data_IF_121417421455
#
_entry.id   IF_121417421455
#
_cell.length_a   1.000
_cell.length_b   1.000
_cell.length_c   1.000
_cell.angle_alpha   90.00
_cell.angle_beta   90.00
_cell.angle_gamma   90.00
#
_symmetry.space_group_name_H-M   'P 1'
#
loop_
_entity.id
_entity.type
_entity.pdbx_description
1 polymer ?
#
# COMPACT_ATOMS: atom_id res chain seq x y z
N UNK A 1 36.60 -43.22 -59.46
CA UNK A 1 36.02 -42.00 -60.14
C UNK A 1 34.46 -42.72 -61.10
N UNK A 2 33.27 -41.45 -61.09
CA UNK A 2 32.08 -41.56 -61.12
C UNK A 2 30.98 -41.01 -59.92
N UNK A 3 30.78 -40.40 -60.59
CA UNK A 3 29.73 -39.23 -59.33
C UNK A 3 28.10 -39.84 -59.86
N UNK A 4 27.41 -39.32 -57.99
CA UNK A 4 26.11 -40.03 -57.88
C UNK A 4 25.43 -38.79 -58.47
N UNK A 5 24.18 -38.74 -58.98
CA UNK A 5 23.60 -37.61 -59.59
C UNK A 5 22.17 -37.90 -59.04
N UNK A 6 21.28 -37.23 -57.65
CA UNK A 6 20.25 -37.29 -57.13
C UNK A 6 19.17 -36.09 -57.67
N UNK A 7 18.30 -36.67 -58.37
CA UNK A 7 17.30 -36.05 -58.91
C UNK A 7 16.14 -36.05 -57.88
N UNK A 8 15.86 -34.91 -57.28
CA UNK A 8 14.54 -34.19 -56.18
C UNK A 8 13.63 -33.47 -57.46
N UNK A 9 12.90 -34.46 -57.98
CA UNK A 9 10.99 -33.76 -58.45
C UNK A 9 10.39 -32.87 -56.81
N UNK A 10 10.74 -32.44 -57.39
CA UNK A 10 9.13 -30.45 -56.81
C UNK A 10 7.93 -30.82 -57.19
N UNK A 11 7.64 -31.40 -55.94
CA UNK A 11 5.83 -31.07 -56.31
C UNK A 11 5.52 -29.70 -55.52
N UNK A 12 4.67 -29.79 -56.51
CA UNK A 12 4.11 -27.85 -56.36
C UNK A 12 3.13 -28.12 -55.42
N UNK A 13 3.22 -27.57 -54.05
CA UNK A 13 2.36 -27.81 -52.80
C UNK A 13 2.28 -26.37 -52.78
N UNK A 14 2.46 -25.17 -53.62
CA UNK A 14 1.62 -23.96 -53.00
C UNK A 14 1.36 -23.15 -53.50
N UNK A 15 0.20 -23.83 -54.41
CA UNK A 15 -0.45 -23.24 -55.08
C UNK A 15 -2.11 -23.44 -54.76
N UNK A 16 -2.46 -24.78 -53.95
CA UNK A 16 -4.14 -24.54 -53.17
C UNK A 16 -3.73 -24.33 -52.21
N UNK A 17 -2.69 -23.72 -51.58
CA UNK A 17 -2.59 -22.91 -49.93
C UNK A 17 -2.75 -21.26 -50.10
N UNK A 18 -2.30 -20.90 -51.68
CA UNK A 18 -2.93 -19.62 -52.06
C UNK A 18 -3.99 -19.35 -51.97
N UNK A 19 -4.69 -20.16 -52.51
CA UNK A 19 -5.76 -20.35 -52.88
C UNK A 19 -6.70 -20.00 -51.76
N UNK A 20 -6.46 -20.73 -50.87
CA UNK A 20 -7.40 -20.89 -49.72
C UNK A 20 -7.34 -19.86 -48.68
N UNK A 21 -5.53 -19.20 -48.65
CA UNK A 21 -5.36 -18.07 -47.98
C UNK A 21 -6.15 -16.77 -48.37
N UNK A 22 -6.33 -16.65 -50.06
CA UNK A 22 -6.88 -15.85 -50.47
C UNK A 22 -8.40 -15.92 -50.20
N UNK A 23 -9.09 -16.60 -50.37
CA UNK A 23 -10.46 -16.59 -50.17
C UNK A 23 -10.60 -16.31 -48.91
N UNK A 24 -9.99 -16.54 -47.69
CA UNK A 24 -9.93 -16.43 -46.30
C UNK A 24 -9.77 -14.95 -45.96
N UNK A 25 -8.94 -14.22 -46.82
CA UNK A 25 -8.33 -12.50 -46.36
C UNK A 25 -10.21 -11.75 -47.72
N UNK A 26 -10.24 -12.40 -48.52
CA UNK A 26 -11.58 -12.04 -49.68
C UNK A 26 -12.42 -11.78 -48.26
N UNK A 27 -12.93 -12.82 -47.92
CA UNK A 27 -13.86 -13.21 -46.84
C UNK A 27 -14.02 -11.85 -45.44
N UNK A 28 -12.70 -12.24 -44.96
CA UNK A 28 -12.74 -11.09 -44.51
C UNK A 28 -12.45 -9.35 -44.00
N UNK A 29 -12.63 -9.16 -45.76
CA UNK A 29 -12.58 -7.80 -45.69
C UNK A 29 -14.11 -7.53 -46.24
N UNK A 30 -14.50 -8.66 -47.10
CA UNK A 30 -16.30 -8.17 -47.68
C UNK A 30 -17.15 -8.45 -46.78
N UNK A 31 -17.10 -9.44 -46.05
CA UNK A 31 -18.62 -9.57 -45.14
C UNK A 31 -17.89 -8.30 -43.98
N UNK A 32 -17.35 -8.01 -43.85
CA UNK A 32 -17.62 -6.34 -42.74
C UNK A 32 -18.32 -5.20 -43.91
N UNK A 33 -17.26 -5.05 -44.92
CA UNK A 33 -18.36 -4.14 -45.65
C UNK A 33 -19.62 -4.27 -46.34
N UNK A 34 -19.64 -5.69 -46.69
CA UNK A 34 -21.69 -5.49 -47.06
C UNK A 34 -22.01 -4.99 -45.80
N UNK A 35 -21.91 -5.68 -44.50
CA UNK A 35 -22.66 -5.31 -43.37
C UNK A 35 -22.67 -3.68 -43.35
N UNK A 36 -21.78 -2.97 -43.22
CA UNK A 36 -21.81 -1.35 -43.01
C UNK A 36 -22.14 -1.05 -44.16
N UNK A 37 -22.81 -1.02 -45.38
CA UNK A 37 -23.46 -0.51 -46.65
C UNK A 37 -24.70 -0.58 -46.51
N UNK A 38 -25.08 -0.58 -45.96
CA UNK A 38 -26.86 -0.71 -45.64
C UNK A 38 -27.22 0.46 -44.29
N UNK A 39 -26.01 1.31 -44.14
CA UNK A 39 -26.04 1.86 -43.03
C UNK A 39 -25.55 3.36 -43.29
N UNK A 40 -25.08 3.73 -44.98
CA UNK A 40 -24.73 5.11 -45.82
C UNK A 40 -25.45 4.94 -46.77
N UNK A 41 -26.62 5.69 -46.28
CA UNK A 41 -27.70 6.58 -47.75
C UNK A 41 -28.36 7.51 -46.61
N UNK A 42 -27.50 8.44 -47.30
CA UNK A 42 -28.41 10.14 -46.91
C UNK A 42 -30.05 10.00 -47.40
N UNK A 43 -31.16 10.55 -46.51
CA UNK A 43 -31.49 11.56 -47.25
C UNK A 43 -32.65 11.78 -46.62
N UNK A 44 -32.31 13.75 -46.09
CA UNK A 44 -33.21 14.46 -45.54
C UNK A 44 -34.83 13.92 -44.83
N UNK A 45 -35.38 14.33 -43.86
CA UNK A 45 -36.58 15.15 -43.22
C UNK A 45 -36.86 14.61 -42.04
N UNK A 46 -37.45 15.61 -41.12
CA UNK A 46 -37.76 15.70 -40.03
C UNK A 46 -38.65 14.77 -39.57
N UNK A 47 -38.86 14.08 -38.26
CA UNK A 47 -40.29 13.82 -37.33
C UNK A 47 -39.43 12.91 -36.30
N UNK A 48 -39.86 13.75 -35.09
CA UNK A 48 -39.36 13.41 -33.94
C UNK A 48 -39.99 12.01 -33.49
N UNK A 49 -39.32 10.96 -33.24
CA UNK A 49 -39.57 9.98 -31.85
C UNK A 49 -38.42 9.64 -30.69
N UNK A 50 -38.69 9.77 -29.92
CA UNK A 50 -37.42 9.90 -28.70
C UNK A 50 -37.04 8.27 -28.26
N UNK A 51 -35.36 8.15 -28.51
CA UNK A 51 -34.93 7.08 -28.08
C UNK A 51 -33.72 8.01 -26.79
N UNK A 52 -34.10 8.55 -25.64
CA UNK A 52 -33.08 8.30 -24.38
C UNK A 52 -31.68 7.36 -24.38
N UNK A 53 -31.11 7.60 -25.16
CA UNK A 53 -29.57 7.12 -25.03
C UNK A 53 -28.88 8.09 -24.06
N UNK A 54 -29.10 7.93 -22.64
CA UNK A 54 -28.61 8.44 -21.46
C UNK A 54 -27.19 8.28 -21.65
N UNK A 55 -26.44 9.02 -22.67
CA UNK A 55 -24.72 9.06 -22.86
C UNK A 55 -24.62 10.15 -21.57
N UNK A 56 -24.95 9.48 -20.28
CA UNK A 56 -24.15 10.39 -19.15
C UNK A 56 -22.36 10.72 -19.36
N UNK A 57 -22.50 11.64 -20.03
CA UNK A 57 -20.98 12.45 -19.86
C UNK A 57 -21.05 13.06 -18.40
N UNK A 58 -20.81 12.80 -17.79
CA UNK A 58 -20.24 13.13 -16.12
C UNK A 58 -19.31 14.02 -16.32
N UNK A 59 -19.58 15.61 -16.53
CA UNK A 59 -18.79 16.68 -16.52
C UNK A 59 -18.61 16.59 -14.83
N UNK A 60 -17.76 15.86 -14.43
CA UNK A 60 -17.08 15.87 -13.35
C UNK A 60 -16.66 16.77 -12.73
N UNK A 61 -17.14 18.31 -12.21
CA UNK A 61 -16.63 19.10 -11.79
C UNK A 61 -15.17 18.47 -10.89
N UNK A 62 -13.99 18.79 -10.84
CA UNK A 62 -12.89 18.15 -9.79
C UNK A 62 -13.03 18.64 -8.54
N UNK A 63 -13.00 17.10 -7.82
CA UNK A 63 -13.51 17.27 -5.89
C UNK A 63 -12.33 18.21 -5.59
N UNK A 64 -13.32 19.44 -5.00
CA UNK A 64 -12.56 20.68 -4.43
C UNK A 64 -12.26 20.13 -2.98
N UNK A 65 -10.90 20.13 -2.64
CA UNK A 65 -10.75 19.47 -1.18
C UNK A 65 -10.48 20.74 -0.46
N UNK A 66 -11.18 21.18 0.52
CA UNK A 66 -10.60 22.32 1.52
C UNK A 66 -9.58 22.01 2.77
N UNK A 67 -8.64 22.93 2.65
CA UNK A 67 -7.45 22.36 4.00
C UNK A 67 -7.69 23.80 4.66
N UNK A 68 -7.77 23.58 6.21
CA UNK A 68 -7.33 24.40 6.88
C UNK A 68 -6.30 25.27 7.18
N UNK A 69 -4.96 23.89 6.56
CA UNK A 69 -3.74 25.02 6.86
C UNK A 69 -3.00 23.89 5.92
N UNK A 70 -1.57 24.51 5.62
CA UNK A 70 -0.70 23.93 4.97
C UNK A 70 0.52 23.13 5.46
N UNK A 71 0.89 21.62 5.04
CA UNK A 71 1.68 20.43 5.22
C UNK A 71 3.32 21.06 4.74
N UNK A 72 4.58 21.81 6.17
CA UNK A 72 5.69 22.24 5.11
C UNK A 72 6.47 20.42 5.37
N UNK A 73 6.84 20.10 3.84
CA UNK A 73 7.08 18.86 3.84
C UNK A 73 8.78 18.96 3.19
N UNK A 74 9.76 18.38 3.99
CA UNK A 74 11.52 18.32 3.70
C UNK A 74 11.53 17.35 2.78
N UNK A 75 11.69 17.53 1.48
CA UNK A 75 12.42 16.33 0.34
C UNK A 75 13.40 16.15 0.60
N UNK A 76 13.87 14.59 1.18
CA UNK A 76 15.17 14.06 1.60
C UNK A 76 16.14 14.24 0.60
N UNK A 77 15.55 13.73 -1.28
CA UNK A 77 16.27 14.22 -2.17
C UNK A 77 17.11 15.98 -2.82
N UNK A 78 16.22 16.61 -2.24
CA UNK A 78 16.80 17.78 -2.80
C UNK A 78 16.71 19.19 -1.77
N UNK A 79 16.14 18.54 0.13
CA UNK A 79 16.48 19.57 0.95
C UNK A 79 15.59 20.51 0.91
N UNK A 80 14.92 20.82 -0.42
CA UNK A 80 13.66 21.69 -0.47
C UNK A 80 12.53 21.61 0.59
N UNK A 81 11.60 23.01 0.99
CA UNK A 81 10.67 22.29 2.00
C UNK A 81 9.28 23.10 1.03
N UNK A 82 8.53 21.89 0.81
CA UNK A 82 7.12 22.06 -0.12
C UNK A 82 6.23 22.44 0.99
N UNK A 83 5.46 23.76 0.22
CA UNK A 83 3.89 24.17 0.98
C UNK A 83 2.90 23.31 0.48
N UNK A 84 2.05 22.65 1.19
CA UNK A 84 0.89 21.47 0.46
C UNK A 84 0.08 21.69 1.23
N UNK A 85 -1.51 22.11 0.63
CA UNK A 85 -2.67 21.80 1.58
C UNK A 85 -2.68 20.32 2.05
N UNK A 86 -3.38 20.32 3.41
CA UNK A 86 -3.84 19.18 4.39
C UNK A 86 -4.46 18.12 3.82
N UNK A 87 -5.36 18.35 2.87
CA UNK A 87 -5.89 17.31 1.98
C UNK A 87 -5.16 16.95 1.09
N UNK A 88 -4.52 17.39 0.16
CA UNK A 88 -3.47 17.04 -0.73
C UNK A 88 -2.40 16.36 -0.18
N UNK A 89 -1.82 16.77 0.94
CA UNK A 89 -0.92 15.94 1.35
C UNK A 89 -1.43 14.60 1.72
N UNK A 90 -2.29 14.67 2.27
CA UNK A 90 -3.07 12.70 2.77
C UNK A 90 -3.37 12.50 1.02
N UNK A 91 -4.09 12.70 0.37
CA UNK A 91 -4.19 12.14 -0.38
C UNK A 91 -2.36 11.41 -1.29
N UNK A 92 -1.88 12.51 -1.13
CA UNK A 92 -0.39 11.67 -1.72
C UNK A 92 0.44 11.03 -0.50
N UNK A 93 -0.09 10.44 0.13
CA UNK A 93 0.01 10.11 1.71
C UNK A 93 -0.86 8.68 1.42
N UNK A 94 -1.77 8.65 1.26
CA UNK A 94 -2.96 6.97 0.96
C UNK A 94 -2.36 7.06 -0.02
N UNK A 95 -2.05 7.83 -1.00
CA UNK A 95 -1.17 6.90 -2.90
C UNK A 95 -0.05 6.20 -2.15
N UNK A 96 0.87 7.08 -1.23
CA UNK A 96 2.27 6.27 -1.40
C UNK A 96 2.28 5.06 -0.27
N UNK A 97 1.39 4.78 0.75
CA UNK A 97 1.36 3.72 1.49
C UNK A 97 0.34 2.50 1.39
N UNK A 98 -0.53 3.16 0.52
CA UNK A 98 -1.65 1.92 0.30
C UNK A 98 -2.34 1.65 -1.20
N UNK A 99 -2.17 0.86 -1.21
CA UNK A 99 -2.50 -0.14 -2.86
C UNK A 99 -3.97 0.77 -3.39
N UNK A 100 -3.77 1.33 -4.44
CA UNK A 100 -5.04 2.31 -5.28
C UNK A 100 -6.35 1.33 -4.91
N UNK A 101 -5.69 -0.11 -5.65
CA UNK A 101 -6.97 -1.28 -5.61
C UNK A 101 -7.83 -1.11 -4.58
N UNK A 102 -7.19 -0.79 -3.62
CA UNK A 102 -8.05 -1.66 -2.65
C UNK A 102 -9.44 -1.01 -2.59
N UNK A 103 -9.78 -1.78 -1.14
CA UNK A 103 -11.35 -1.09 -1.31
C UNK A 103 -11.36 0.01 -0.69
N UNK A 104 -12.72 0.82 -1.13
CA UNK A 104 -12.66 2.50 -0.88
C UNK A 104 -12.89 3.15 0.41
N UNK A 105 -13.67 1.76 1.48
CA UNK A 105 -13.60 1.93 2.54
C UNK A 105 -12.18 1.80 3.79
N UNK A 106 -11.14 1.05 2.85
CA UNK A 106 -9.80 0.69 3.58
C UNK A 106 -9.27 1.72 3.48
N UNK A 107 -9.10 2.32 2.04
CA UNK A 107 -8.58 4.04 1.62
C UNK A 107 -8.68 5.06 2.26
N UNK A 108 -10.39 5.25 3.02
CA UNK A 108 -10.99 5.84 3.78
C UNK A 108 -10.36 5.97 5.35
N UNK A 109 -10.47 4.57 5.84
CA UNK A 109 -10.09 4.09 7.03
C UNK A 109 -8.12 4.96 6.88
N UNK A 110 -8.02 4.37 6.10
CA UNK A 110 -6.02 5.01 5.65
C UNK A 110 -5.92 6.57 5.87
N UNK A 111 -6.76 7.60 4.98
CA UNK A 111 -6.94 8.36 4.64
C UNK A 111 -7.39 9.46 6.56
N UNK A 112 -7.78 8.73 7.61
CA UNK A 112 -8.45 9.07 8.84
C UNK A 112 -6.92 9.13 9.59
N UNK A 113 -6.58 7.81 9.28
CA UNK A 113 -5.15 7.37 10.00
C UNK A 113 -3.86 8.74 9.75
N UNK A 114 -3.76 8.52 8.51
CA UNK A 114 -2.65 9.92 7.96
C UNK A 114 -2.85 11.00 8.38
N UNK A 115 -4.19 11.86 8.25
CA UNK A 115 -4.78 13.01 8.78
C UNK A 115 -4.51 13.01 10.51
N UNK A 116 -4.48 12.19 11.20
CA UNK A 116 -4.74 12.62 11.98
C UNK A 116 -3.44 12.10 12.85
N UNK A 117 -2.06 11.13 12.41
CA UNK A 117 -0.91 11.39 11.97
C UNK A 117 -0.19 12.78 12.05
N UNK A 118 -0.56 13.15 10.65
CA UNK A 118 -0.04 14.76 10.53
C UNK A 118 -0.30 15.69 11.90
N UNK A 119 -1.47 15.87 11.94
CA UNK A 119 -2.55 16.28 12.71
C UNK A 119 -1.75 16.10 14.44
N UNK A 120 -1.49 15.19 15.01
CA UNK A 120 -1.32 14.91 16.28
C UNK A 120 0.27 15.26 15.72
N UNK A 121 1.12 15.16 15.16
CA UNK A 121 2.49 15.64 14.93
C UNK A 121 2.60 17.16 15.38
N UNK A 122 1.87 17.71 14.20
CA UNK A 122 1.93 18.95 14.21
C UNK A 122 1.47 20.23 15.29
N UNK A 123 0.77 19.15 16.14
CA UNK A 123 0.48 19.39 17.91
C UNK A 123 1.12 19.40 19.05
N UNK A 124 2.47 18.46 18.28
CA UNK A 124 3.46 18.68 19.93
C UNK A 124 4.29 20.45 19.60
N UNK A 125 4.48 20.21 20.83
CA UNK A 125 5.95 21.56 21.10
C UNK A 125 7.04 21.32 21.09
N UNK A 126 7.43 20.23 21.59
CA UNK A 126 8.73 19.72 21.38
C UNK A 126 9.25 18.81 20.58
N UNK A 127 8.72 19.52 19.07
CA UNK A 127 9.20 18.49 18.12
C UNK A 127 10.54 19.19 17.49
N UNK A 128 11.94 17.91 17.67
CA UNK A 128 12.94 18.33 16.85
C UNK A 128 12.99 19.37 15.16
N UNK A 129 13.05 20.24 15.47
CA UNK A 129 13.44 21.50 14.73
C UNK A 129 14.05 20.49 13.26
N UNK A 130 13.28 20.06 11.93
CA UNK A 130 14.02 20.23 10.70
C UNK A 130 14.44 21.45 10.23
N UNK A 131 15.25 21.23 9.39
CA UNK A 131 16.13 22.31 8.91
C UNK A 131 14.94 22.70 7.35
N UNK A 132 15.15 24.79 7.13
CA UNK A 132 14.16 25.17 6.87
C UNK A 132 13.15 25.22 7.36
N UNK A 133 12.52 24.94 8.03
CA UNK A 133 11.03 25.16 9.23
C UNK A 133 10.34 24.22 8.37
N UNK A 134 10.69 23.02 8.49
CA UNK A 134 9.37 21.77 7.94
C UNK A 134 8.99 21.19 8.92
N UNK A 135 7.82 20.56 8.62
CA UNK A 135 7.10 20.28 9.63
C UNK A 135 7.76 18.71 9.54
N UNK A 136 7.71 18.07 8.40
CA UNK A 136 7.74 15.92 8.44
C UNK A 136 8.98 16.18 7.29
N UNK A 137 9.43 15.19 7.20
CA UNK A 137 10.48 14.48 5.96
C UNK A 137 9.01 13.13 4.94
N UNK A 138 9.64 13.05 4.06
CA UNK A 138 9.27 12.32 2.88
C UNK A 138 9.77 10.65 3.25
N UNK A 139 10.48 10.43 4.19
CA UNK A 139 10.62 9.12 4.88
C UNK A 139 9.64 8.61 5.32
N UNK A 140 10.14 7.17 6.00
CA UNK A 140 10.00 6.38 6.67
C UNK A 140 9.72 6.63 8.16
N UNK A 141 10.32 8.17 8.70
CA UNK A 141 10.24 8.60 10.05
C UNK A 141 9.31 9.29 10.60
N UNK A 142 8.02 9.24 9.12
CA UNK A 142 6.90 10.07 9.49
C UNK A 142 6.11 9.32 8.75
N UNK A 143 6.00 9.70 7.11
CA UNK A 143 5.04 8.71 6.48
C UNK A 143 5.62 9.10 5.49
N UNK A 144 5.53 8.17 4.25
CA UNK A 144 5.85 7.82 2.81
C UNK A 144 5.20 8.97 2.28
N UNK A 145 5.83 10.26 1.66
CA UNK A 145 5.02 11.33 0.55
C UNK A 145 5.71 11.05 -0.84
N UNK A 146 5.28 11.00 -1.59
CA UNK A 146 5.18 11.49 -2.80
C UNK A 146 4.31 12.38 -3.80
N UNK A 147 5.39 13.11 -4.31
CA UNK A 147 4.74 14.42 -5.33
C UNK A 147 4.16 13.77 -6.38
N UNK A 148 3.03 14.46 -7.17
CA UNK A 148 2.16 14.47 -8.16
C UNK A 148 3.09 14.11 -9.31
N UNK A 149 4.42 13.79 -9.77
CA UNK A 149 4.51 14.25 -10.65
C UNK A 149 5.75 12.81 -10.60
N UNK A 150 6.13 12.23 -9.17
CA UNK A 150 6.49 10.86 -9.03
C UNK A 150 5.60 10.12 -9.31
N UNK A 151 4.16 10.28 -8.42
CA UNK A 151 2.93 9.10 -8.45
C UNK A 151 2.93 9.36 -9.73
N UNK A 152 2.99 10.13 -11.00
CA UNK A 152 2.43 10.04 -12.73
C UNK A 152 3.78 8.79 -13.32
N UNK A 153 5.05 9.65 -12.60
CA UNK A 153 6.24 8.77 -13.19
C UNK A 153 6.00 7.14 -12.97
N UNK A 154 5.34 6.00 -11.96
CA UNK A 154 4.92 5.32 -11.21
C UNK A 154 3.72 4.57 -11.43
N UNK A 155 2.64 5.57 -11.56
CA UNK A 155 1.51 4.55 -12.83
C UNK A 155 1.66 4.94 -13.48
N UNK A 156 1.85 5.73 -14.68
CA UNK A 156 1.72 6.00 -16.01
C UNK A 156 0.41 6.11 -16.43
N UNK A 157 -0.18 5.36 -16.93
CA UNK A 157 -1.55 5.63 -17.53
C UNK A 157 -2.59 5.02 -16.72
N UNK A 158 -2.33 4.31 -15.56
CA UNK A 158 -3.03 4.29 -14.43
C UNK A 158 -3.32 5.68 -13.36
N UNK A 159 -2.36 6.56 -13.44
CA UNK A 159 -2.11 7.87 -12.53
C UNK A 159 -3.62 8.17 -12.85
N UNK A 160 -4.64 8.40 -13.38
CA UNK A 160 -5.61 9.53 -13.32
C UNK A 160 -6.76 8.51 -12.48
N UNK A 161 -7.43 7.29 -12.86
CA UNK A 161 -8.23 6.16 -11.82
C UNK A 161 -7.83 6.14 -10.19
N UNK A 162 -6.52 5.68 -10.57
CA UNK A 162 -5.78 5.65 -8.61
C UNK A 162 -6.31 7.09 -8.25
N UNK A 163 -5.29 7.66 -8.55
CA UNK A 163 -5.59 9.22 -8.02
C UNK A 163 -6.87 9.96 -7.59
N UNK A 164 -7.99 9.51 -8.26
CA UNK A 164 -9.62 9.71 -8.75
C UNK A 164 -9.70 9.26 -7.54
N UNK A 165 -9.56 7.64 -7.00
CA UNK A 165 -10.56 6.73 -5.97
C UNK A 165 -9.81 7.20 -4.80
N UNK A 166 -8.20 7.84 -4.85
CA UNK A 166 -7.71 7.90 -3.65
C UNK A 166 -8.24 9.49 -3.22
N UNK A 167 -8.44 10.56 -3.95
CA UNK A 167 -9.62 11.63 -3.71
C UNK A 167 -10.68 11.75 -3.17
N UNK A 168 -11.46 10.57 -3.66
CA UNK A 168 -12.46 10.79 -3.54
C UNK A 168 -12.74 10.09 -2.11
N UNK A 169 -11.46 9.28 -1.68
CA UNK A 169 -11.68 8.60 -0.05
C UNK A 169 -11.39 9.51 1.09
N UNK A 170 -10.00 10.25 0.25
CA UNK A 170 -9.81 11.58 1.48
C UNK A 170 -11.08 12.65 1.52
N UNK A 171 -11.42 12.80 0.09
CA UNK A 171 -12.94 14.08 0.47
C UNK A 171 -14.11 13.41 1.01
N UNK A 172 -14.26 11.81 1.16
CA UNK A 172 -15.10 11.67 1.76
C UNK A 172 -14.78 11.62 3.42
N UNK A 173 -13.56 11.79 3.84
CA UNK A 173 -13.24 11.86 5.17
C UNK A 173 -12.40 13.05 5.46
N UNK A 174 -13.26 14.11 4.95
CA UNK A 174 -12.40 15.66 4.85
C UNK A 174 -12.65 16.04 6.16
N UNK A 175 -11.76 16.48 6.99
CA UNK A 175 -12.05 16.87 8.36
C UNK A 175 -11.51 15.99 9.57
N UNK A 176 -12.23 14.60 8.82
CA UNK A 176 -12.15 13.53 10.69
C UNK A 176 -10.99 12.97 10.91
N UNK A 177 -10.72 13.06 12.01
CA UNK A 177 -9.71 12.23 12.54
C UNK A 177 -10.61 11.26 13.55
N UNK A 178 -9.20 10.66 14.50
CA UNK A 178 -9.54 9.76 15.22
C UNK A 178 -8.68 10.42 16.76
N UNK A 179 -9.62 9.88 17.58
CA UNK A 179 -9.34 10.80 19.09
C UNK A 179 -9.25 9.59 19.76
N UNK A 180 -8.66 9.90 21.00
CA UNK A 180 -9.36 9.12 22.32
C UNK A 180 -9.05 10.35 23.71
N UNK A 181 -9.95 10.42 24.53
CA UNK A 181 -10.18 11.31 25.69
C UNK A 181 -10.26 12.77 25.15
N UNK A 182 -10.81 12.89 24.07
CA UNK A 182 -10.32 13.85 22.98
C UNK A 182 -9.84 14.62 22.42
N UNK A 183 -8.41 13.73 22.20
CA UNK A 183 -6.90 13.98 21.71
C UNK A 183 -6.58 13.18 20.82
N UNK A 184 -5.78 13.86 19.50
CA UNK A 184 -5.74 13.12 18.99
C UNK A 184 -4.92 11.79 18.52
N UNK A 185 -5.48 10.57 18.35
CA UNK A 185 -4.19 9.42 18.99
C UNK A 185 -2.65 9.10 17.86
N UNK A 186 -2.51 8.43 18.33
CA UNK A 186 -1.22 7.93 17.54
C UNK A 186 -1.22 6.96 16.92
N UNK A 187 -1.75 7.25 15.46
CA UNK A 187 -2.65 6.66 14.52
C UNK A 187 -1.86 5.53 13.55
N UNK A 188 -1.17 4.84 14.26
CA UNK A 188 -0.01 3.94 13.65
C UNK A 188 -0.64 2.71 13.10
N UNK A 189 0.02 2.48 11.87
CA UNK A 189 -0.30 1.43 10.29
C UNK A 189 0.32 1.44 10.07
N UNK A 190 0.71 -0.35 9.60
CA UNK A 190 1.47 -1.26 8.49
C UNK A 190 0.42 -2.18 8.20
N UNK A 191 1.72 -2.69 6.87
CA UNK A 191 1.43 -3.74 5.66
C UNK A 191 0.20 -4.69 5.99
N UNK A 192 1.01 -5.76 6.79
CA UNK A 192 0.07 -6.93 7.09
C UNK A 192 0.66 -7.67 8.46
N UNK A 193 -0.12 -8.15 9.08
CA UNK A 193 -0.25 -8.92 10.13
C UNK A 193 0.21 -9.97 10.56
N UNK A 194 0.59 -11.17 11.51
CA UNK A 194 0.64 -12.37 11.18
C UNK A 194 -0.60 -13.35 11.41
N UNK A 195 -1.45 -12.78 11.56
CA UNK A 195 -2.93 -12.56 12.67
C UNK A 195 -3.28 -12.16 13.43
N UNK A 196 -2.40 -11.32 14.43
CA UNK A 196 -2.79 -10.35 14.74
C UNK A 196 -1.49 -9.04 15.09
N UNK A 197 -2.78 -8.46 15.42
CA UNK A 197 -2.08 -6.81 15.86
C UNK A 197 -0.87 -6.55 17.67
N UNK A 198 -0.21 -5.81 17.68
CA UNK A 198 0.97 -5.95 18.19
C UNK A 198 0.09 -5.24 19.52
N UNK A 199 0.25 -5.23 20.84
CA UNK A 199 0.26 -4.09 21.58
C UNK A 199 1.51 -3.08 21.99
N UNK A 200 0.92 -1.84 22.45
CA UNK A 200 1.91 -0.66 21.64
C UNK A 200 3.57 -1.09 22.25
N UNK A 201 3.09 -1.58 23.69
CA UNK A 201 4.36 -1.73 24.76
C UNK A 201 5.25 -2.79 24.35
N UNK A 202 4.84 -3.85 23.70
CA UNK A 202 5.57 -5.15 22.98
C UNK A 202 6.64 -4.66 21.93
N UNK A 203 6.17 -3.33 21.41
CA UNK A 203 7.25 -3.07 20.47
C UNK A 203 8.01 -1.57 20.25
N UNK A 204 7.42 -0.88 21.37
CA UNK A 204 7.54 0.65 21.70
C UNK A 204 7.21 0.44 23.08
N UNK A 205 8.25 1.55 23.68
CA UNK A 205 8.36 2.28 25.27
C UNK A 205 6.85 2.78 25.18
N UNK A 206 6.09 3.00 26.30
CA UNK A 206 4.77 2.93 26.95
C UNK A 206 3.50 2.35 26.69
N UNK A 207 3.03 2.18 27.67
CA UNK A 207 1.25 1.45 27.33
C UNK A 207 0.57 2.51 26.82
N UNK A 208 -0.33 2.82 25.55
CA UNK A 208 -1.16 3.14 24.94
C UNK A 208 -2.70 2.59 25.01
N UNK A 209 -3.71 3.04 25.61
CA UNK A 209 -5.11 2.15 25.50
C UNK A 209 -5.53 1.77 24.37
N UNK A 210 -5.35 2.72 24.00
CA UNK A 210 -6.13 2.13 21.90
C UNK A 210 -5.46 1.13 21.20
N UNK A 211 -3.60 1.41 21.30
CA UNK A 211 -3.09 -0.04 20.28
C UNK A 211 -2.55 -1.65 21.25
N UNK A 212 -4.08 -1.49 21.27
CA UNK A 212 -3.98 -3.24 21.73
C UNK A 212 -4.24 -4.12 21.01
N UNK A 213 -3.25 -5.35 21.08
CA UNK A 213 -3.50 -6.49 20.27
C UNK A 213 -5.15 -7.16 19.63
N UNK A 214 -5.60 -7.28 18.37
CA UNK A 214 -6.78 -7.82 18.30
C UNK A 214 -6.46 -8.83 16.91
N UNK A 215 -7.14 -9.52 16.46
CA UNK A 215 -6.94 -10.76 15.77
C UNK A 215 -7.17 -9.93 14.31
N UNK A 216 -6.83 -10.20 13.62
CA UNK A 216 -6.54 -9.68 11.93
C UNK A 216 -6.42 -10.70 11.01
N UNK A 217 -7.58 -11.90 10.83
CA UNK A 217 -7.66 -13.28 10.00
C UNK A 217 -7.60 -12.88 8.50
N UNK A 218 -7.86 -12.01 8.63
CA UNK A 218 -7.79 -11.43 6.49
C UNK A 218 -6.68 -11.53 6.31
N UNK A 219 -5.55 -10.72 7.02
CA UNK A 219 -4.32 -10.84 6.75
C UNK A 219 -3.41 -12.09 5.94
N UNK A 220 -4.02 -13.54 6.93
CA UNK A 220 -3.55 -14.51 5.97
C UNK A 220 -4.09 -14.93 4.67
N UNK A 221 -5.42 -14.68 4.33
CA UNK A 221 -5.89 -15.09 3.19
C UNK A 221 -5.69 -13.88 1.80
N UNK A 222 -5.69 -13.13 2.24
CA UNK A 222 -5.60 -11.72 1.42
C UNK A 222 -4.34 -11.28 0.93
N UNK A 223 -3.42 -11.34 1.72
CA UNK A 223 -1.96 -10.91 1.89
C UNK A 223 -1.13 -11.62 0.84
N UNK A 224 -0.32 -11.06 -0.17
CA UNK A 224 0.81 -11.52 -0.90
C UNK A 224 2.38 -11.47 -0.04
N UNK A 225 2.05 -10.58 1.29
CA UNK A 225 3.05 -9.84 2.02
C UNK A 225 2.71 -11.30 3.43
N UNK A 226 2.10 -12.09 3.29
CA UNK A 226 1.92 -12.66 4.54
C UNK A 226 2.89 -13.34 5.20
N UNK A 227 3.79 -14.31 4.35
CA UNK A 227 5.07 -15.11 4.29
C UNK A 227 6.05 -14.73 3.84
N UNK A 228 7.14 -14.64 4.26
CA UNK A 228 8.74 -14.17 3.31
C UNK A 228 9.34 -14.89 4.16
N UNK A 229 10.52 -15.34 3.02
CA UNK A 229 11.80 -16.19 3.72
C UNK A 229 12.85 -15.46 3.24
N UNK A 230 13.89 -15.17 3.92
CA UNK A 230 15.27 -14.48 4.12
C UNK A 230 16.55 -15.67 4.54
N UNK A 231 17.50 -15.70 3.94
CA UNK A 231 18.34 -16.79 3.73
C UNK A 231 19.89 -15.90 4.13
N UNK A 232 20.70 -16.17 5.21
CA UNK A 232 22.13 -15.75 5.77
C UNK A 232 22.74 -16.45 5.83
N UNK A 233 24.46 -16.78 5.13
CA UNK A 233 24.95 -17.79 5.72
C UNK A 233 25.38 -17.33 7.05
N UNK A 234 25.93 -18.34 7.69
CA UNK A 234 26.61 -18.12 9.33
C UNK A 234 27.47 -16.61 9.30
N UNK A 235 28.57 -16.46 8.54
CA UNK A 235 29.19 -14.82 8.12
C UNK A 235 28.56 -14.20 8.06
N UNK A 236 27.69 -13.55 7.16
CA UNK A 236 26.61 -12.62 7.30
C UNK A 236 25.68 -12.58 8.42
N UNK A 237 25.16 -13.70 9.57
CA UNK A 237 24.61 -13.58 10.50
C UNK A 237 25.10 -12.91 11.98
N UNK A 238 26.90 -13.80 11.95
CA UNK A 238 27.99 -12.97 12.64
C UNK A 238 27.93 -11.73 12.69
N UNK A 239 28.22 -11.17 11.36
CA UNK A 239 28.81 -9.56 10.70
C UNK A 239 27.56 -8.56 11.36
N UNK A 240 25.93 -9.26 10.87
CA UNK A 240 25.10 -8.06 10.99
C UNK A 240 24.96 -8.20 12.61
N UNK A 241 25.09 -9.42 13.22
CA UNK A 241 24.19 -9.21 15.02
C UNK A 241 25.20 -8.95 15.77
N UNK A 242 26.68 -8.89 15.23
CA UNK A 242 27.96 -8.88 16.05
C UNK A 242 28.16 -9.67 17.41
N UNK A 243 27.82 -11.16 16.25
CA UNK A 243 27.98 -12.19 17.58
C UNK A 243 28.97 -13.52 16.87
N UNK A 244 29.32 -14.53 17.28
CA UNK A 244 29.94 -15.43 17.27
C UNK A 244 29.13 -17.05 16.99
N UNK A 245 28.74 -17.40 16.38
CA UNK A 245 27.98 -18.32 16.37
C UNK A 245 29.31 -20.21 15.92
N UNK A 246 29.87 -19.87 17.23
CA UNK A 246 30.53 -21.43 16.90
C UNK A 246 29.64 -22.74 16.62
N UNK A 247 30.42 -23.73 15.76
CA UNK A 247 29.63 -24.74 15.82
C UNK A 247 29.04 -25.75 16.98
N UNK A 248 28.73 -25.23 18.27
CA UNK A 248 28.06 -25.72 19.40
C UNK A 248 26.89 -24.64 19.71
N UNK A 249 26.47 -24.05 18.99
CA UNK A 249 25.17 -23.28 19.24
C UNK A 249 24.23 -24.23 19.03
N UNK A 250 23.54 -24.29 20.07
CA UNK A 250 22.26 -25.42 19.84
C UNK A 250 21.19 -24.35 20.25
N UNK A 251 21.09 -24.10 18.67
CA UNK A 251 19.31 -23.74 18.81
C UNK A 251 19.25 -21.97 19.07
N UNK A 252 18.69 -21.43 18.71
CA UNK A 252 17.83 -19.71 18.71
C UNK A 252 16.77 -20.20 19.70
N UNK A 253 17.28 -19.46 21.11
CA UNK A 253 15.93 -19.75 21.86
C UNK A 253 14.90 -18.16 21.74
N UNK A 254 13.84 -18.40 21.81
CA UNK A 254 12.90 -17.55 21.16
C UNK A 254 11.74 -17.48 22.38
N UNK A 255 11.31 -16.09 22.77
CA UNK A 255 10.54 -15.67 23.22
C UNK A 255 9.58 -15.19 22.67
N UNK A 256 8.05 -14.95 22.69
CA UNK A 256 6.83 -14.37 21.85
C UNK A 256 6.36 -13.62 22.52
N UNK A 257 5.63 -12.84 22.03
CA UNK A 257 4.69 -11.74 22.87
C UNK A 257 3.05 -11.86 22.73
N UNK A 258 2.49 -11.51 23.10
CA UNK A 258 0.74 -12.13 22.84
C UNK A 258 0.19 -12.46 21.72
N UNK A 259 0.57 -11.66 20.87
CA UNK A 259 0.17 -11.87 19.34
C UNK A 259 0.98 -12.80 18.45
N UNK A 260 1.96 -13.17 19.02
CA UNK A 260 2.92 -14.36 18.65
C UNK A 260 4.28 -13.83 17.79
N UNK A 261 5.01 -12.18 17.84
CA UNK A 261 6.35 -11.55 16.90
C UNK A 261 7.01 -12.11 18.52
N UNK A 262 8.23 -12.70 18.24
CA UNK A 262 9.43 -12.82 18.82
C UNK A 262 9.76 -11.58 19.86
N UNK A 263 9.64 -11.78 21.12
CA UNK A 263 9.89 -11.01 21.99
C UNK A 263 11.51 -10.78 22.58
N UNK A 264 12.22 -11.62 22.62
CA UNK A 264 13.31 -12.03 22.60
C UNK A 264 13.78 -12.80 21.91
N UNK A 265 15.19 -13.26 21.67
CA UNK A 265 15.85 -14.10 20.96
C UNK A 265 17.46 -13.70 21.45
N UNK A 266 17.73 -15.45 22.01
CA UNK A 266 19.28 -15.38 22.69
C UNK A 266 19.76 -16.54 21.37
N UNK A 267 21.08 -15.50 21.27
CA UNK A 267 21.90 -16.34 20.13
C UNK A 267 23.38 -15.57 20.29
N UNK A 268 24.39 -16.55 20.12
CA UNK A 268 25.59 -16.52 20.41
C UNK A 268 25.55 -15.89 21.10
N UNK A 269 25.31 -15.95 22.67
CA UNK A 269 25.74 -15.64 23.99
C UNK A 269 25.12 -14.02 24.08
N UNK A 270 24.22 -13.06 23.31
CA UNK A 270 23.90 -12.02 23.17
C UNK A 270 22.13 -12.67 23.56
N UNK A 271 21.26 -11.69 23.61
CA UNK A 271 19.97 -11.62 23.86
C UNK A 271 19.54 -9.99 23.09
N UNK A 272 18.83 -10.45 22.06
CA UNK A 272 18.24 -9.49 21.15
C UNK A 272 16.53 -9.23 21.41
N UNK A 273 16.30 -7.81 21.45
CA UNK A 273 14.95 -7.66 20.96
C UNK A 273 14.68 -8.54 19.44
N UNK A 274 13.28 -9.07 19.47
CA UNK A 274 12.82 -9.11 17.94
C UNK A 274 12.95 -8.49 16.69
N UNK A 275 12.55 -6.99 17.62
CA UNK A 275 12.82 -5.59 16.58
C UNK A 275 13.98 -5.92 16.19
N UNK A 276 15.04 -5.43 17.19
CA UNK A 276 16.57 -5.49 16.80
C UNK A 276 16.75 -6.46 15.72
N UNK A 277 16.47 -7.69 16.19
CA UNK A 277 16.63 -8.82 15.16
C UNK A 277 16.01 -8.63 13.56
N UNK A 278 14.93 -8.15 13.50
CA UNK A 278 14.15 -7.72 12.16
C UNK A 278 14.65 -6.58 11.39
N UNK A 279 15.31 -5.28 12.25
CA UNK A 279 15.94 -4.09 11.88
C UNK A 279 17.24 -4.52 10.86
N UNK A 280 18.45 -4.82 11.50
CA UNK A 280 19.36 -5.52 11.81
C UNK A 280 19.20 -6.71 10.63
N UNK A 281 19.00 -7.20 10.62
CA UNK A 281 18.56 -8.33 9.08
C UNK A 281 17.48 -7.92 8.31
N UNK A 282 16.70 -6.71 8.33
CA UNK A 282 16.33 -6.20 7.52
C UNK A 282 14.70 -7.35 7.37
N UNK A 283 14.39 -7.86 8.25
CA UNK A 283 12.98 -8.80 7.94
C UNK A 283 12.12 -8.43 7.95
N UNK A 284 11.17 -8.37 7.19
CA UNK A 284 9.69 -8.01 7.03
C UNK A 284 9.36 -7.45 8.16
N UNK A 285 8.92 -8.56 9.16
CA UNK A 285 8.70 -8.05 10.49
C UNK A 285 9.32 -9.04 12.01
N UNK A 286 9.33 -8.58 12.98
CA UNK A 286 9.27 -9.23 13.94
C UNK A 286 8.83 -10.78 14.39
N UNK A 287 8.20 -10.98 13.77
CA UNK A 287 7.31 -12.91 13.63
C UNK A 287 8.09 -13.99 12.88
N UNK A 288 9.08 -14.34 13.61
CA UNK A 288 10.21 -15.15 12.42
C UNK A 288 10.12 -16.76 13.11
N UNK A 289 10.82 -17.26 12.26
CA UNK A 289 10.81 -18.82 12.70
C UNK A 289 12.71 -19.19 11.93
N UNK A 290 13.30 -19.75 12.78
CA UNK A 290 14.88 -19.76 12.30
C UNK A 290 14.92 -21.57 12.01
N UNK A 291 15.62 -21.73 11.11
CA UNK A 291 16.02 -23.07 10.12
C UNK A 291 17.41 -22.51 10.02
N UNK A 292 18.34 -23.94 10.15
CA UNK A 292 19.53 -24.03 9.92
C UNK A 292 19.19 -24.86 8.88
N UNK A 293 19.69 -24.89 7.88
CA UNK A 293 19.89 -25.76 6.89
C UNK A 293 21.48 -25.30 6.43
N UNK A 294 22.22 -26.53 6.66
CA UNK A 294 23.95 -26.49 6.35
C UNK A 294 24.53 -25.17 6.74
N UNK A 295 25.30 -24.79 5.64
CA UNK A 295 26.19 -23.47 5.90
C UNK A 295 25.04 -21.87 6.24
N UNK A 296 23.69 -22.06 6.14
CA UNK A 296 23.28 -21.05 6.27
C UNK A 296 21.41 -21.29 6.87
N UNK A 297 21.45 -20.27 7.05
CA UNK A 297 19.90 -19.98 8.22
C UNK A 297 19.37 -19.40 7.40
N UNK A 298 17.88 -20.02 7.17
CA UNK A 298 16.69 -19.57 7.04
C UNK A 298 15.50 -18.83 8.18
N UNK A 299 15.42 -17.47 7.58
CA UNK A 299 14.52 -17.07 8.38
C UNK A 299 13.29 -17.01 7.66
N UNK A 300 11.98 -17.72 8.35
CA UNK A 300 10.45 -17.58 7.86
C UNK A 300 10.05 -16.54 8.61
N UNK A 301 9.51 -16.10 8.09
CA UNK A 301 8.80 -14.47 8.46
C UNK A 301 6.91 -14.52 8.37
N UNK A 302 6.22 -13.86 9.31
CA UNK A 302 5.21 -14.03 9.01
C UNK A 302 4.57 -12.09 9.28
N UNK A 303 4.06 -11.96 8.17
CA UNK A 303 3.39 -10.85 8.16
C UNK A 303 4.62 -9.34 7.80
N UNK A 304 4.37 -8.38 7.24
CA UNK A 304 4.79 -7.32 6.97
C UNK A 304 5.03 -5.88 8.19
N UNK A 305 5.62 -4.63 8.32
CA UNK A 305 5.63 -4.13 9.38
C UNK A 305 5.91 -4.51 10.69
N UNK A 306 5.65 -3.02 11.51
CA UNK A 306 5.66 -3.39 13.22
C UNK A 306 4.48 -3.90 13.88
N UNK A 307 3.25 -4.46 13.04
CA UNK A 307 2.66 -4.84 13.88
C UNK A 307 1.29 -4.02 14.67
N UNK A 308 2.04 -3.28 15.30
CA UNK A 308 1.10 -2.15 16.00
C UNK A 308 -0.23 -1.45 15.21
N UNK A 309 -1.34 -1.48 15.83
CA UNK A 309 -2.33 -0.41 15.38
C UNK A 309 -3.48 -1.02 13.96
N UNK A 310 -3.41 -0.33 12.85
CA UNK A 310 -4.35 -0.94 11.69
C UNK A 310 -4.20 -1.90 10.95
N UNK A 311 -3.74 -2.77 10.45
CA UNK A 311 -3.35 -3.73 9.24
C UNK A 311 -3.86 -3.33 8.37
N UNK A 312 -3.13 -2.78 6.81
CA UNK A 312 -3.47 -2.21 5.54
C UNK A 312 -4.36 -3.39 5.10
N UNK A 313 -3.98 -4.63 4.84
CA UNK A 313 -4.46 -5.94 4.06
C UNK A 313 -5.95 -6.19 5.22
N UNK A 314 -5.53 -5.89 6.37
CA UNK A 314 -6.80 -6.31 7.49
C UNK A 314 -8.01 -5.54 7.30
N UNK A 315 -7.45 -3.82 6.95
CA UNK A 315 -8.50 -3.18 6.54
C UNK A 315 -9.26 -3.53 5.05
N UNK A 316 -8.52 -4.19 4.29
CA UNK A 316 -9.38 -4.12 3.11
C UNK A 316 -9.67 -5.66 3.27
N UNK A 317 -9.61 -6.56 3.78
CA UNK A 317 -10.70 -7.90 3.90
C UNK A 317 -11.79 -7.07 4.79
N UNK A 318 -11.66 -6.69 5.83
CA UNK A 318 -12.96 -6.15 6.57
C UNK A 318 -13.84 -4.99 5.21
N UNK A 319 -13.13 -4.78 4.63
CA UNK A 319 -14.03 -3.52 3.55
C UNK A 319 -14.69 -4.59 2.59
N UNK A 320 -13.58 -5.48 2.30
CA UNK A 320 -14.38 -6.86 1.11
C UNK A 320 -15.21 -7.50 2.29
N UNK A 321 -15.27 -7.53 3.47
CA UNK A 321 -16.65 -7.80 4.05
C UNK A 321 -18.27 -6.89 4.08
N UNK A 322 -17.83 -5.93 3.47
CA UNK A 322 -19.10 -4.86 4.02
C UNK A 322 -18.79 -3.26 5.37
N UNK A 323 -17.83 -3.67 5.89
CA UNK A 323 -17.33 -3.13 7.47
C UNK A 323 -16.92 -1.67 6.31
N UNK A 324 -17.79 -0.56 6.95
CA UNK A 324 -17.55 0.91 6.62
C UNK A 324 -15.85 0.95 7.76
N UNK A 325 -14.91 2.24 7.31
CA UNK A 325 -14.26 3.17 7.46
C UNK A 325 -14.02 3.11 9.11
N UNK A 326 -15.12 3.44 9.67
CA UNK A 326 -15.66 3.94 10.81
C UNK A 326 -15.52 2.34 11.77
N UNK A 327 -15.92 1.62 11.06
CA UNK A 327 -15.66 0.18 11.80
C UNK A 327 -14.71 -0.32 11.80
N UNK A 328 -13.83 -0.40 10.74
CA UNK A 328 -12.59 -0.52 10.74
C UNK A 328 -11.59 0.26 11.53
N UNK A 329 -11.75 1.63 11.80
CA UNK A 329 -11.16 2.36 12.52
C UNK A 329 -11.26 1.71 13.89
N UNK A 330 -12.94 1.64 14.78
CA UNK A 330 -12.92 1.28 15.86
C UNK A 330 -12.34 0.11 16.39
N UNK A 331 -12.31 -0.81 14.98
CA UNK A 331 -12.00 -2.17 15.41
C UNK A 331 -10.30 -2.55 15.74
N UNK A 332 -9.47 -1.67 15.00
CA UNK A 332 -8.23 -1.55 15.27
C UNK A 332 -7.26 -0.58 16.22
N UNK A 333 -8.50 0.43 16.62
CA UNK A 333 -8.07 1.25 17.86
C UNK A 333 -9.07 1.51 18.69
N UNK A 334 -8.75 0.80 20.02
CA UNK A 334 -9.78 0.94 20.80
C UNK A 334 -10.21 2.10 21.53
N UNK A 335 -11.61 1.93 21.43
CA UNK A 335 -12.28 3.38 22.25
C UNK A 335 -12.12 4.65 21.48
N UNK A 336 -11.61 4.61 20.52
CA UNK A 336 -11.38 5.83 19.84
C UNK A 336 -12.86 6.62 19.49
N UNK A 337 -12.92 7.47 19.01
CA UNK A 337 -14.22 8.21 18.81
C UNK A 337 -13.73 9.18 17.84
N UNK A 338 -14.21 9.17 16.37
CA UNK A 338 -13.82 10.23 15.37
C UNK A 338 -14.66 11.50 15.47
N UNK A 339 -13.91 12.22 15.42
CA UNK A 339 -13.79 13.76 15.64
C UNK A 339 -13.75 14.47 14.71
N UNK A 340 -14.00 15.89 14.34
CA UNK A 340 -13.66 16.61 12.83
C UNK A 340 -12.32 17.88 14.14
N UNK A 341 -11.68 17.68 12.98
CA UNK A 341 -10.19 19.01 13.12
C UNK A 341 -10.90 19.97 13.87
N UNK A 342 -11.84 21.09 14.00
CA UNK A 342 -12.51 21.71 14.36
C UNK A 342 -12.61 21.94 15.93
N UNK A 343 -12.91 20.70 16.40
CA UNK A 343 -13.43 20.43 17.66
C UNK A 343 -12.54 19.91 18.48
N UNK A 344 -11.29 19.25 17.96
CA UNK A 344 -10.59 18.31 18.27
C UNK A 344 -9.04 19.15 18.61
N UNK A 345 -8.82 20.39 17.43
CA UNK A 345 -7.54 21.11 17.17
C UNK A 345 -7.58 22.40 17.28
N UNK A 346 -8.29 23.08 17.90
CA UNK A 346 -8.85 24.77 17.82
C UNK A 346 -7.32 25.24 17.89
N UNK A 347 -5.98 25.19 18.86
CA UNK A 347 -4.96 25.70 18.69
C UNK A 347 -4.29 25.28 17.60
N UNK A 348 -4.53 24.32 16.75
CA UNK A 348 -3.72 24.48 15.32
C UNK A 348 -4.65 25.46 14.44
N UNK A 349 -6.11 25.32 14.53
CA UNK A 349 -6.52 26.42 13.45
C UNK A 349 -6.20 27.81 13.81
N UNK A 350 -5.74 28.20 15.33
CA UNK A 350 -5.77 29.55 15.73
C UNK A 350 -4.39 30.07 15.37
N UNK A 351 -3.49 29.35 15.22
CA UNK A 351 -1.97 29.80 14.59
C UNK A 351 -1.88 30.36 12.93
N UNK A 352 -3.55 31.00 12.28
CA UNK A 352 -2.80 31.66 11.39
C UNK A 352 -3.01 32.99 10.95
#
# INVERSE_FOLDING_TARGET
MARWQNKQSLTNWKLPTIIVISTLLTLMFIIPTLIVIPFTGDDSSQASVETETASKTTTETPISLESPFDVHVLRSETSEVEQIPLEEYVTHVVASEMPADFEIEALKAQAMAARTFIVRFLMQENKKELTGGADVKDTIEHQVYKNGDELRQIWGSDYHWKIDKITEAVAATQGEIITYSNEPITASFFSTSNGYTENSEDYWEGELPYLRSVESPWDEEISPKFIDQKIFTIADLEEKLDINLSESVKDFQLTRTESKRVETAAIGGTTFSGRDIRDLLQLPSSDFTITKKDDHYVFTTKGNGHGVGMSQYGANGMAQEGKTYKEIIEYYYKGVQVSTLEKATPTLLAKK
#
